data_IF_547220968423
#
_entry.id   IF_547220968423
#
_cell.length_a   1.000
_cell.length_b   1.000
_cell.length_c   1.000
_cell.angle_alpha   90.00
_cell.angle_beta   90.00
_cell.angle_gamma   90.00
#
_symmetry.space_group_name_H-M   'P 1'
#
loop_
_entity.id
_entity.type
_entity.pdbx_description
1 polymer ?
#
# COMPACT_ATOMS: atom_id res chain seq x y z
N UNK A 1 -46.17 17.04 -14.81
CA UNK A 1 -44.61 16.49 -15.01
C UNK A 1 -43.46 16.56 -16.36
N UNK A 2 -44.05 17.39 -17.38
CA UNK A 2 -43.45 17.98 -18.82
C UNK A 2 -42.75 19.01 -18.73
N UNK A 3 -42.73 19.98 -18.08
CA UNK A 3 -42.13 21.25 -18.57
C UNK A 3 -40.53 21.16 -18.12
N UNK A 4 -40.20 20.52 -17.03
CA UNK A 4 -39.35 20.38 -16.23
C UNK A 4 -38.21 19.38 -17.79
N UNK A 5 -38.42 18.66 -18.55
CA UNK A 5 -37.99 17.85 -19.22
C UNK A 5 -38.00 18.50 -20.58
N UNK A 6 -38.49 19.72 -21.03
CA UNK A 6 -38.65 20.21 -22.01
C UNK A 6 -37.72 21.81 -22.16
N UNK A 7 -36.79 21.90 -21.04
CA UNK A 7 -35.69 22.71 -21.21
C UNK A 7 -34.43 22.04 -20.80
N UNK A 8 -33.56 22.05 -21.79
CA UNK A 8 -32.43 21.05 -21.71
C UNK A 8 -31.37 22.29 -21.13
N UNK A 9 -30.46 21.89 -19.72
CA UNK A 9 -29.81 22.72 -18.49
C UNK A 9 -28.76 22.93 -19.80
N UNK A 10 -28.48 24.51 -19.38
CA UNK A 10 -27.09 24.67 -20.31
C UNK A 10 -25.66 23.70 -19.95
N UNK A 11 -24.89 23.52 -20.73
CA UNK A 11 -23.80 23.31 -20.56
C UNK A 11 -22.70 23.28 -19.45
N UNK A 12 -22.99 22.79 -18.84
CA UNK A 12 -21.98 22.67 -17.12
C UNK A 12 -20.51 23.49 -16.96
N UNK A 13 -20.27 24.72 -17.02
CA UNK A 13 -18.97 25.59 -16.54
C UNK A 13 -18.00 25.10 -16.84
N UNK A 14 -16.70 24.74 -17.61
CA UNK A 14 -15.24 24.12 -16.83
C UNK A 14 -15.23 24.90 -15.48
N UNK A 15 -14.55 23.82 -14.62
CA UNK A 15 -14.66 24.52 -12.84
C UNK A 15 -12.54 24.80 -13.16
N UNK A 16 -12.40 26.02 -12.57
CA UNK A 16 -10.60 25.96 -12.48
C UNK A 16 -10.20 25.15 -11.74
N UNK A 17 -10.92 24.79 -10.59
CA UNK A 17 -10.59 23.16 -10.01
C UNK A 17 -11.28 21.79 -10.08
N UNK A 18 -11.20 21.34 -11.31
CA UNK A 18 -11.95 19.80 -11.53
C UNK A 18 -11.92 19.41 -9.93
N UNK A 19 -13.44 18.62 -9.91
CA UNK A 19 -14.03 17.93 -8.83
C UNK A 19 -12.98 16.77 -8.41
N UNK A 20 -12.14 15.93 -9.08
CA UNK A 20 -11.69 14.83 -9.15
C UNK A 20 -9.96 15.38 -8.16
N UNK A 21 -9.72 16.64 -8.91
CA UNK A 21 -8.63 17.46 -8.02
C UNK A 21 -8.71 17.67 -6.65
N UNK A 22 -10.04 18.41 -6.23
CA UNK A 22 -10.56 18.68 -4.90
C UNK A 22 -10.28 17.37 -4.26
N UNK A 23 -11.53 16.54 -4.93
CA UNK A 23 -11.32 15.23 -3.93
C UNK A 23 -10.22 14.44 -3.67
N UNK A 24 -9.12 14.24 -4.58
CA UNK A 24 -8.03 13.78 -4.53
C UNK A 24 -7.27 14.89 -2.95
N UNK A 25 -7.23 15.54 -3.04
CA UNK A 25 -6.51 16.71 -2.39
C UNK A 25 -6.91 16.67 -0.95
N UNK A 26 -8.60 17.10 -0.73
CA UNK A 26 -9.27 16.48 0.46
C UNK A 26 -9.24 15.03 1.13
N UNK A 27 -9.27 13.89 0.41
CA UNK A 27 -8.89 12.62 0.40
C UNK A 27 -7.39 12.35 1.30
N UNK A 28 -6.35 12.83 0.54
CA UNK A 28 -4.90 12.63 0.87
C UNK A 28 -4.63 12.68 2.93
N UNK A 29 -4.62 11.87 2.92
CA UNK A 29 -4.11 11.49 4.41
C UNK A 29 -3.07 12.26 4.76
N UNK A 30 -3.04 13.41 5.94
CA UNK A 30 -1.79 13.07 6.04
C UNK A 30 -1.08 12.05 6.96
N UNK A 31 0.25 12.36 6.75
CA UNK A 31 1.16 11.32 8.30
C UNK A 31 0.23 11.51 9.37
N UNK A 32 -0.34 10.65 9.68
CA UNK A 32 -0.77 10.61 10.98
C UNK A 32 0.61 11.14 12.59
N UNK A 33 0.64 11.05 13.01
CA UNK A 33 1.86 11.65 14.49
C UNK A 33 2.29 10.25 15.24
N UNK A 34 1.55 8.94 14.76
CA UNK A 34 1.69 7.72 15.24
C UNK A 34 3.20 7.19 14.76
N UNK A 35 2.88 7.81 12.96
CA UNK A 35 3.70 7.47 12.19
C UNK A 35 5.22 8.04 12.06
N UNK A 36 5.43 9.05 13.12
CA UNK A 36 6.65 9.79 13.09
C UNK A 36 7.89 8.44 14.01
N UNK A 37 7.35 7.75 15.02
CA UNK A 37 8.10 7.02 15.60
C UNK A 37 7.40 5.54 15.30
N UNK A 38 7.49 4.88 14.60
CA UNK A 38 7.38 3.48 14.15
C UNK A 38 7.75 2.69 14.82
N UNK A 39 7.60 1.67 15.82
CA UNK A 39 8.36 0.40 16.44
C UNK A 39 9.43 0.40 15.67
N UNK A 40 10.90 -0.59 16.07
CA UNK A 40 11.64 -1.07 15.59
C UNK A 40 11.42 -2.33 14.74
N UNK A 41 11.30 -3.07 13.41
CA UNK A 41 11.13 -4.21 13.06
C UNK A 41 11.80 -5.39 14.21
N UNK A 42 10.76 -6.52 14.45
CA UNK A 42 11.54 -7.49 14.89
C UNK A 42 12.98 -8.23 14.79
N UNK A 43 14.07 -8.28 15.32
CA UNK A 43 15.47 -8.48 15.00
C UNK A 43 14.99 -10.19 15.04
N UNK A 44 15.12 -10.51 13.49
CA UNK A 44 15.64 -12.02 13.74
C UNK A 44 16.60 -12.77 14.58
N UNK A 45 16.37 -13.02 15.93
CA UNK A 45 16.68 -14.00 16.80
C UNK A 45 17.89 -14.97 16.00
N UNK A 46 19.17 -14.98 16.05
CA UNK A 46 19.58 -15.95 14.73
C UNK A 46 19.66 -17.17 15.65
N UNK A 47 18.83 -18.24 15.05
CA UNK A 47 19.01 -19.38 15.96
C UNK A 47 20.25 -20.08 15.76
N UNK A 48 21.39 -20.51 16.69
CA UNK A 48 22.59 -20.98 16.35
C UNK A 48 22.43 -22.97 16.07
N UNK A 49 22.88 -23.05 14.84
CA UNK A 49 22.54 -24.50 14.49
C UNK A 49 23.23 -25.42 15.30
N UNK A 50 22.84 -26.31 15.75
CA UNK A 50 24.39 -27.04 16.21
C UNK A 50 25.11 -27.53 14.79
N UNK A 51 26.21 -28.19 14.59
CA UNK A 51 26.83 -28.56 13.56
C UNK A 51 26.41 -29.75 13.33
N UNK A 52 25.23 -30.32 12.07
CA UNK A 52 25.10 -32.02 12.30
C UNK A 52 26.27 -32.27 11.12
N UNK A 53 27.06 -33.24 12.33
CA UNK A 53 27.70 -33.99 11.95
C UNK A 53 27.52 -34.81 10.22
N UNK A 54 28.55 -34.69 9.12
CA UNK A 54 28.77 -34.96 8.28
C UNK A 54 28.67 -36.80 8.40
N UNK A 55 27.44 -37.48 7.99
CA UNK A 55 27.94 -38.97 7.89
C UNK A 55 28.48 -39.01 7.00
N UNK A 56 30.01 -40.43 7.13
CA UNK A 56 30.61 -40.93 5.92
C UNK A 56 30.25 -41.74 5.29
N UNK A 57 30.21 -40.93 3.94
CA UNK A 57 29.73 -41.52 2.64
C UNK A 57 30.72 -43.28 2.74
N UNK A 58 30.55 -44.50 2.66
CA UNK A 58 30.94 -45.26 2.34
C UNK A 58 31.84 -45.08 0.73
N UNK A 59 33.19 -45.12 0.60
CA UNK A 59 33.95 -45.64 -0.14
C UNK A 59 33.51 -47.17 -0.98
N UNK A 60 33.15 -47.02 -2.09
CA UNK A 60 33.61 -48.28 -3.08
C UNK A 60 34.31 -48.86 -3.17
N UNK A 61 35.14 -50.30 -2.60
CA UNK A 61 36.31 -51.13 -3.14
C UNK A 61 36.61 -51.13 -4.27
N UNK A 62 38.09 -50.95 -4.66
CA UNK A 62 38.98 -51.51 -6.09
C UNK A 62 38.86 -52.78 -6.13
#
# INVERSE_FOLDING_TARGET
>A
MTEILQRLLPPRRPRANPRVIKRKMTSWKLKHPHHHNPPPPPHPTPVLTTPTRTTPTPRKPT
#
